data_IF_721261209758
#
_entry.id   IF_721261209758
#
_cell.length_a   1.000
_cell.length_b   1.000
_cell.length_c   1.000
_cell.angle_alpha   90.00
_cell.angle_beta   90.00
_cell.angle_gamma   90.00
#
_symmetry.space_group_name_H-M   'P 1'
#
loop_
_entity.id
_entity.type
_entity.pdbx_description
1 polymer ?
#
# COMPACT_ATOMS: atom_id res chain seq x y z
N UNK A 1 2.44 -15.10 -21.95
CA UNK A 1 3.00 -14.02 -21.19
C UNK A 1 2.42 -13.50 -20.05
N UNK A 2 3.44 -13.51 -18.94
CA UNK A 2 2.82 -13.68 -17.66
C UNK A 2 2.39 -11.58 -17.42
N UNK A 3 1.83 -11.43 -16.26
CA UNK A 3 1.55 -9.95 -16.33
C UNK A 3 2.90 -9.38 -15.84
N UNK A 4 3.60 -9.99 -15.27
CA UNK A 4 5.44 -8.85 -14.34
C UNK A 4 5.83 -8.91 -15.70
N UNK A 5 6.10 -9.96 -16.61
CA UNK A 5 6.52 -9.51 -17.91
C UNK A 5 6.17 -8.53 -18.76
N UNK A 6 4.97 -8.02 -18.80
CA UNK A 6 3.86 -7.14 -19.43
C UNK A 6 5.08 -5.84 -19.23
N UNK A 7 5.07 -5.55 -17.75
CA UNK A 7 4.79 -4.55 -17.31
C UNK A 7 6.51 -4.30 -17.13
N UNK A 8 7.70 -5.21 -17.06
CA UNK A 8 8.77 -4.99 -17.61
C UNK A 8 9.32 -4.44 -18.77
N UNK A 9 8.61 -5.19 -19.82
CA UNK A 9 8.37 -4.43 -21.50
C UNK A 9 8.14 -3.10 -21.03
N UNK A 10 7.08 -2.80 -20.24
CA UNK A 10 6.19 -1.63 -20.90
C UNK A 10 7.00 -0.55 -20.04
N UNK A 11 7.86 -0.66 -18.63
CA UNK A 11 8.99 0.20 -17.94
C UNK A 11 9.43 1.13 -18.26
N UNK A 12 10.49 0.82 -20.05
CA UNK A 12 11.12 1.84 -20.40
C UNK A 12 10.57 2.79 -21.66
N UNK A 13 9.64 2.51 -21.62
CA UNK A 13 8.46 3.39 -22.20
C UNK A 13 7.71 4.79 -21.42
N UNK A 14 8.26 4.43 -19.94
CA UNK A 14 8.13 4.93 -19.01
C UNK A 14 9.21 6.39 -18.47
N UNK A 15 8.37 7.48 -18.13
CA UNK A 15 9.14 8.51 -17.66
C UNK A 15 10.12 7.70 -16.34
N UNK A 16 10.81 7.98 -16.31
CA UNK A 16 11.43 7.40 -15.15
C UNK A 16 11.36 7.66 -13.18
N UNK A 17 11.24 9.01 -13.80
CA UNK A 17 11.07 9.68 -12.51
C UNK A 17 9.26 9.89 -12.18
N UNK A 18 8.32 8.98 -13.25
CA UNK A 18 6.82 9.31 -13.02
C UNK A 18 6.20 8.12 -12.03
N UNK A 19 5.50 8.67 -11.53
CA UNK A 19 5.02 7.54 -10.11
C UNK A 19 4.55 5.93 -10.92
N UNK A 20 4.41 5.89 -11.96
CA UNK A 20 3.61 4.80 -12.26
C UNK A 20 4.85 3.73 -12.75
N UNK A 21 6.20 4.63 -13.14
CA UNK A 21 7.47 3.56 -13.35
C UNK A 21 7.90 3.30 -11.81
N UNK A 22 7.71 4.51 -10.72
CA UNK A 22 7.75 3.81 -9.29
C UNK A 22 7.17 3.03 -9.31
N UNK A 23 5.75 2.63 -8.79
CA UNK A 23 4.88 1.54 -9.19
C UNK A 23 5.01 0.37 -9.47
N UNK A 24 5.37 0.57 -10.42
CA UNK A 24 5.82 -1.11 -11.49
C UNK A 24 7.25 -1.38 -10.61
N UNK A 25 8.38 -0.62 -10.87
CA UNK A 25 9.40 -1.06 -10.11
C UNK A 25 9.00 -1.68 -8.75
N UNK A 26 8.48 -1.10 -7.99
CA UNK A 26 8.44 -1.62 -6.98
C UNK A 26 7.29 -3.15 -6.67
N UNK A 27 6.19 -3.72 -7.88
CA UNK A 27 5.48 -4.60 -7.76
C UNK A 27 7.07 -5.62 -8.05
N UNK A 28 7.83 -5.01 -9.40
CA UNK A 28 8.41 -5.88 -9.76
C UNK A 28 9.84 -6.47 -9.25
N UNK A 29 10.07 -5.81 -8.12
CA UNK A 29 10.70 -6.06 -7.24
C UNK A 29 10.38 -6.92 -5.98
N UNK A 30 9.21 -7.02 -5.84
CA UNK A 30 8.51 -7.57 -4.60
C UNK A 30 8.03 -9.16 -4.99
N UNK A 31 8.18 -9.47 -6.38
CA UNK A 31 7.13 -10.41 -7.34
C UNK A 31 7.01 -11.55 -6.14
N UNK A 32 8.18 -12.24 -5.79
CA UNK A 32 8.06 -13.31 -4.66
C UNK A 32 7.50 -13.15 -4.02
N UNK A 33 7.41 -12.07 -3.19
CA UNK A 33 6.19 -11.88 -2.01
C UNK A 33 4.94 -11.90 -2.52
N UNK A 34 4.52 -11.24 -3.40
CA UNK A 34 3.26 -10.65 -4.16
C UNK A 34 2.53 -11.97 -4.58
N UNK A 35 3.54 -13.07 -5.44
CA UNK A 35 3.03 -14.65 -5.27
C UNK A 35 3.34 -15.54 -4.58
N UNK A 36 3.20 -15.30 -3.09
CA UNK A 36 3.66 -16.40 -2.36
C UNK A 36 2.31 -17.44 -1.52
N UNK A 37 1.32 -16.25 -1.97
CA UNK A 37 -0.66 -16.55 -1.76
C UNK A 37 -0.60 -18.15 -2.73
N UNK A 38 -0.01 -17.98 -3.84
CA UNK A 38 -0.33 -19.33 -4.91
C UNK A 38 0.30 -20.17 -4.33
N UNK A 39 1.41 -20.77 -3.25
CA UNK A 39 2.41 -21.76 -2.76
C UNK A 39 1.80 -21.82 -1.45
N UNK A 40 1.31 -21.00 -0.82
CA UNK A 40 0.78 -21.03 0.99
C UNK A 40 -0.32 -20.25 1.27
N UNK A 41 -1.21 -21.46 1.13
CA UNK A 41 -3.16 -21.37 1.04
C UNK A 41 -3.10 -20.37 2.47
N UNK A 42 -2.55 -20.19 3.38
CA UNK A 42 -2.68 -19.60 4.54
C UNK A 42 -2.51 -17.79 4.61
N UNK A 43 -1.90 -17.83 3.12
CA UNK A 43 -1.61 -16.29 3.22
C UNK A 43 -2.69 -15.84 1.99
N UNK A 44 -3.23 -14.77 2.82
CA UNK A 44 -4.41 -14.28 2.29
C UNK A 44 -3.97 -13.39 0.53
N UNK A 45 -5.11 -13.64 -0.33
CA UNK A 45 -4.34 -12.65 -1.61
C UNK A 45 -4.26 -10.87 -1.39
N UNK A 46 -5.35 -10.57 -0.64
CA UNK A 46 -5.59 -9.21 -0.03
C UNK A 46 -4.87 -8.56 1.06
N UNK A 47 -5.24 -7.20 1.41
CA UNK A 47 -4.83 -6.71 3.24
C UNK A 47 -5.72 -6.66 3.60
N UNK A 48 -7.02 -6.70 3.60
CA UNK A 48 -8.67 -6.36 3.98
C UNK A 48 -7.96 -6.32 5.64
N UNK A 49 -7.66 -7.46 6.21
CA UNK A 49 -7.95 -7.92 7.60
C UNK A 49 -6.63 -6.67 8.23
N UNK A 50 -5.46 -6.48 7.70
CA UNK A 50 -4.29 -5.32 7.79
C UNK A 50 -4.84 -4.07 7.90
N UNK A 51 -5.48 -3.90 6.42
CA UNK A 51 -6.33 -1.95 6.74
C UNK A 51 -7.25 -1.63 7.57
N UNK A 52 -8.28 -3.03 7.88
CA UNK A 52 -9.03 -3.37 9.17
C UNK A 52 -8.59 -2.99 10.21
N UNK A 53 -7.54 -3.19 10.73
CA UNK A 53 -6.69 -3.78 12.06
C UNK A 53 -6.38 -2.12 11.75
N UNK A 54 -5.62 -1.22 11.35
CA UNK A 54 -4.83 -0.09 11.32
C UNK A 54 -5.59 0.99 10.94
N UNK A 55 -7.11 0.38 10.42
CA UNK A 55 -8.03 1.93 10.19
C UNK A 55 -8.23 2.61 11.59
N UNK A 56 -8.67 1.80 12.42
CA UNK A 56 -9.03 2.60 14.03
C UNK A 56 -7.79 3.86 14.20
N UNK A 57 -6.70 3.04 14.06
CA UNK A 57 -5.10 4.03 14.65
C UNK A 57 -5.55 5.12 13.62
N UNK A 58 -5.29 5.16 12.75
CA UNK A 58 -5.15 6.50 11.98
C UNK A 58 -6.87 7.25 12.17
N UNK A 59 -7.76 7.13 12.08
CA UNK A 59 -8.92 7.56 12.54
C UNK A 59 -8.81 8.70 13.87
N UNK A 60 -8.17 7.36 14.84
CA UNK A 60 -7.98 8.03 16.33
C UNK A 60 -7.05 9.34 15.99
N UNK A 61 -5.94 8.79 15.45
CA UNK A 61 -4.52 10.22 15.19
C UNK A 61 -5.14 11.34 13.92
N UNK A 62 -5.90 11.19 13.12
CA UNK A 62 -6.74 12.18 12.71
C UNK A 62 -8.33 13.08 13.18
N UNK A 63 -8.44 12.48 14.34
CA UNK A 63 -9.67 12.63 15.37
C UNK A 63 -9.37 13.60 16.45
N UNK A 64 -7.77 13.32 17.59
CA UNK A 64 -7.26 13.49 18.18
C UNK A 64 -6.65 14.85 17.92
N UNK A 65 -6.80 15.72 17.00
CA UNK A 65 -5.86 16.91 16.39
C UNK A 65 -6.21 18.00 16.94
N UNK A 66 -6.84 18.50 18.09
CA UNK A 66 -7.28 18.95 19.41
C UNK A 66 -7.70 18.46 20.49
N UNK A 67 -7.34 17.01 20.84
CA UNK A 67 -7.03 16.14 21.95
C UNK A 67 -5.68 17.20 22.91
N UNK A 68 -6.11 18.29 23.76
CA UNK A 68 -4.82 18.70 24.44
C UNK A 68 -4.38 20.47 24.34
N UNK A 69 -5.04 20.85 23.60
CA UNK A 69 -5.36 22.35 23.59
C UNK A 69 -5.92 22.83 24.56
N UNK A 70 -5.49 23.88 24.86
CA UNK A 70 -5.73 24.48 26.46
C UNK A 70 -7.51 24.99 26.11
N UNK A 71 -7.19 25.74 24.62
CA UNK A 71 -9.05 26.00 24.11
C UNK A 71 -10.07 25.23 23.68
N UNK A 72 -9.91 24.25 24.17
CA UNK A 72 -11.02 23.22 23.12
C UNK A 72 -11.93 23.11 24.07
N UNK A 73 -12.04 23.28 25.51
CA UNK A 73 -13.33 23.46 26.59
C UNK A 73 -13.62 24.66 26.99
N UNK A 74 -13.56 25.83 26.26
CA UNK A 74 -14.06 26.77 26.59
C UNK A 74 -15.55 27.11 25.65
N UNK A 75 -16.87 26.43 26.48
CA UNK A 75 -17.87 26.63 26.07
C UNK A 75 -18.28 28.07 27.17
#
# INVERSE_FOLDING_TARGET
>A
MNLFEAWERELPCLSGKSKLAEAIRYVISRRTALKRFLADGRIEIDSNIVERTIRPHSITRKNALFAGSDGGGRT
#
